data_IF_446090977456
#
_entry.id   IF_446090977456
#
_cell.length_a   1.000
_cell.length_b   1.000
_cell.length_c   1.000
_cell.angle_alpha   90.00
_cell.angle_beta   90.00
_cell.angle_gamma   90.00
#
_symmetry.space_group_name_H-M   'P 1'
#
loop_
_entity.id
_entity.type
_entity.pdbx_description
1 polymer ?
#
# COMPACT_ATOMS: atom_id res chain seq x y z
N UNK A 1 12.59 0.72 5.35
CA UNK A 1 11.67 1.39 5.06
C UNK A 1 10.22 0.53 4.99
N UNK A 2 9.22 1.30 5.96
CA UNK A 2 7.88 0.87 5.63
C UNK A 2 7.07 1.78 4.65
N UNK A 3 6.51 1.44 3.56
CA UNK A 3 5.61 2.19 2.81
C UNK A 3 4.23 1.92 2.64
N UNK A 4 3.12 2.91 2.55
CA UNK A 4 2.03 3.19 2.43
C UNK A 4 1.66 3.59 0.94
N UNK A 5 0.80 2.63 -0.05
CA UNK A 5 0.23 3.17 -1.08
C UNK A 5 -1.16 3.42 -1.45
N UNK A 6 -1.81 4.57 -1.46
CA UNK A 6 -2.72 4.34 -1.18
C UNK A 6 -4.00 4.27 -2.78
N UNK A 7 -4.51 3.64 -2.59
CA UNK A 7 -5.26 3.67 -4.25
C UNK A 7 -5.30 1.82 -4.41
N UNK A 8 -5.86 1.31 -5.62
CA UNK A 8 -6.09 0.17 -6.16
C UNK A 8 -6.16 -0.21 -7.31
N UNK A 9 -6.02 0.65 -8.40
CA UNK A 9 -6.06 0.66 -9.55
C UNK A 9 -4.82 0.17 -10.30
N UNK A 10 -4.63 0.42 -11.68
CA UNK A 10 -3.76 -0.55 -12.44
C UNK A 10 -2.30 0.22 -11.89
N UNK A 11 -2.41 1.57 -11.84
CA UNK A 11 -1.26 2.74 -11.93
C UNK A 11 -0.50 2.44 -10.39
N UNK A 12 -1.05 1.74 -9.09
CA UNK A 12 -0.77 1.64 -7.76
C UNK A 12 -0.38 0.40 -7.75
N UNK A 13 -1.15 -0.56 -8.69
CA UNK A 13 -0.44 -2.07 -9.02
C UNK A 13 1.03 -1.89 -9.43
N UNK A 14 1.27 -0.84 -10.62
CA UNK A 14 2.84 -0.52 -10.96
C UNK A 14 3.73 0.16 -10.35
N UNK A 15 3.19 0.87 -9.37
CA UNK A 15 3.95 1.54 -8.48
C UNK A 15 4.50 0.50 -7.47
N UNK A 16 3.75 -0.30 -7.03
CA UNK A 16 4.07 -0.93 -5.81
C UNK A 16 5.16 -2.54 -6.56
N UNK A 17 4.43 -2.58 -7.46
CA UNK A 17 5.53 -3.83 -8.07
C UNK A 17 7.11 -2.96 -8.36
N UNK A 18 7.03 -1.72 -8.34
CA UNK A 18 8.32 -1.05 -9.00
C UNK A 18 9.10 -1.05 -7.12
N UNK A 19 8.48 -0.44 -6.64
CA UNK A 19 8.89 0.01 -5.00
C UNK A 19 9.37 -1.53 -4.30
N UNK A 20 8.63 -2.51 -4.38
CA UNK A 20 8.41 -4.06 -4.37
C UNK A 20 10.48 -4.67 -4.71
N UNK A 21 10.81 -3.88 -5.92
CA UNK A 21 12.32 -4.19 -6.42
C UNK A 21 13.43 -3.49 -5.49
N UNK A 22 12.90 -2.40 -4.37
CA UNK A 22 13.90 -1.83 -3.74
C UNK A 22 14.42 -2.34 -2.38
N UNK A 23 16.00 -2.84 -2.80
CA UNK A 23 15.96 -3.08 -1.37
C UNK A 23 16.56 -2.40 0.16
N UNK A 24 15.85 -1.05 0.11
CA UNK A 24 15.63 -0.16 0.96
C UNK A 24 14.29 -0.26 1.80
N UNK A 25 13.22 -0.88 0.96
CA UNK A 25 11.99 -1.36 1.23
C UNK A 25 11.50 -2.39 1.99
N UNK A 26 11.50 -2.49 3.08
CA UNK A 26 11.45 -4.00 4.20
C UNK A 26 9.75 -3.78 4.03
N UNK A 27 8.65 -3.60 3.68
CA UNK A 27 7.32 -3.73 3.97
C UNK A 27 6.85 -3.05 2.98
N UNK A 28 5.48 -3.37 2.61
CA UNK A 28 4.85 -2.36 1.48
C UNK A 28 3.28 -2.68 1.93
N UNK A 29 2.44 -1.83 2.37
CA UNK A 29 1.14 -1.91 2.61
C UNK A 29 0.02 -0.45 1.02
N UNK A 30 -0.78 -1.46 0.80
CA UNK A 30 -1.53 -0.80 0.02
C UNK A 30 -3.43 -0.69 0.45
N UNK A 31 -3.63 0.54 0.41
CA UNK A 31 -4.96 0.97 1.22
C UNK A 31 -5.89 1.61 0.29
N UNK A 32 -6.91 0.38 -0.30
CA UNK A 32 -7.37 -0.54 -0.12
C UNK A 32 -6.75 -1.62 -0.95
N UNK A 33 -6.00 -1.53 -2.28
CA UNK A 33 -5.32 -2.71 -2.68
C UNK A 33 -6.24 -3.07 -3.77
N UNK A 34 -5.84 -4.35 -4.10
CA UNK A 34 -6.52 -5.57 -5.14
C UNK A 34 -5.73 -6.73 -5.15
N UNK A 35 -6.33 -8.17 -6.00
CA UNK A 35 -5.54 -8.92 -6.10
C UNK A 35 -4.13 -9.21 -6.23
N UNK A 36 -4.04 -8.39 -7.78
CA UNK A 36 -2.52 -8.33 -7.95
C UNK A 36 -1.26 -7.18 -7.33
N UNK A 37 -2.06 -6.54 -6.49
CA UNK A 37 -0.95 -5.83 -5.09
C UNK A 37 -0.33 -6.50 -4.09
N UNK A 38 -1.94 -7.57 -4.00
CA UNK A 38 -1.60 -8.31 -2.76
C UNK A 38 -0.28 -9.46 -3.27
N UNK A 39 -0.09 -9.53 -4.04
CA UNK A 39 1.23 -10.73 -4.39
C UNK A 39 2.45 -9.76 -4.00
N UNK A 40 2.46 -8.45 -4.16
CA UNK A 40 3.43 -7.32 -2.84
C UNK A 40 3.62 -6.94 -2.06
N UNK A 41 2.35 -6.73 -1.54
CA UNK A 41 2.10 -5.73 -0.38
C UNK A 41 0.95 -6.23 -0.12
N UNK A 42 0.43 -6.38 1.40
CA UNK A 42 -0.47 -6.13 2.15
C UNK A 42 -1.64 -5.35 2.30
N UNK A 43 -2.05 -5.91 1.60
CA UNK A 43 -3.75 -5.04 1.48
C UNK A 43 -4.45 -4.83 2.59
N UNK A 44 -4.26 -3.56 3.13
CA UNK A 44 -5.89 -3.28 4.12
C UNK A 44 -6.70 -2.34 3.49
N UNK A 45 -7.91 -2.89 4.38
CA UNK A 45 -9.63 -2.79 4.20
C UNK A 45 -9.48 -1.22 4.22
N UNK A 46 -8.95 0.01 3.69
CA UNK A 46 -9.62 1.29 4.34
C UNK A 46 -9.30 2.02 2.83
N UNK A 47 -10.67 2.42 2.52
CA UNK A 47 -10.93 3.12 1.49
C UNK A 47 -10.08 4.36 1.27
N UNK A 48 -9.93 4.97 0.18
CA UNK A 48 -8.76 6.10 -0.26
C UNK A 48 -9.48 7.53 0.17
N UNK A 49 -10.79 8.09 0.66
CA UNK A 49 -10.92 8.67 1.14
C UNK A 49 -11.86 8.76 2.61
N UNK A 50 -10.82 7.53 3.36
CA UNK A 50 -11.11 7.74 4.77
C UNK A 50 -9.50 8.25 5.49
N UNK A 51 -9.58 9.45 5.33
CA UNK A 51 -8.09 9.95 5.99
C UNK A 51 -7.95 9.85 6.86
N UNK A 52 -9.18 9.44 8.03
CA UNK A 52 -8.81 9.52 9.87
C UNK A 52 -8.19 8.21 9.41
N UNK A 53 -8.95 7.14 9.39
CA UNK A 53 -8.18 5.78 9.20
C UNK A 53 -7.02 5.40 8.42
N UNK A 54 -6.30 6.25 7.60
CA UNK A 54 -5.32 6.12 6.59
C UNK A 54 -4.27 6.58 7.67
N UNK A 55 -4.59 8.20 8.38
CA UNK A 55 -3.39 8.49 9.16
C UNK A 55 -3.46 7.63 10.49
N UNK A 56 -4.54 7.00 10.99
CA UNK A 56 -4.14 6.54 11.98
C UNK A 56 -3.24 4.91 12.03
N UNK A 57 -3.54 4.21 10.24
CA UNK A 57 -3.18 3.16 10.21
C UNK A 57 -1.20 3.79 10.00
N UNK A 58 -1.32 4.79 9.58
CA UNK A 58 0.37 5.30 9.21
C UNK A 58 1.16 5.42 10.17
N UNK A 59 0.49 5.63 11.42
CA UNK A 59 1.04 6.11 12.87
C UNK A 59 0.95 5.44 13.61
N UNK A 60 0.07 3.98 12.83
CA UNK A 60 0.42 2.74 14.03
C UNK A 60 1.59 2.22 13.32
N UNK A 61 1.83 1.85 12.09
CA UNK A 61 2.69 1.10 11.39
C UNK A 61 4.06 2.07 11.11
#
# INVERSE_FOLDING_TARGET
MKVLVIGGGGREHAIVWKIAQSKKVDKIYCAPGNAGIGEYAECVDIGVMEFDRLTDFALEK
#
